data_IF_478543650698
#
_entry.id   IF_478543650698
#
_cell.length_a   1.000
_cell.length_b   1.000
_cell.length_c   1.000
_cell.angle_alpha   90.00
_cell.angle_beta   90.00
_cell.angle_gamma   90.00
#
_symmetry.space_group_name_H-M   'P 1'
#
loop_
_entity.id
_entity.type
_entity.pdbx_description
1 polymer ?
#
# COMPACT_ATOMS: atom_id res chain seq x y z
N UNK A 1 2.39 1.90 -20.37
CA UNK A 1 1.80 2.72 -19.54
C UNK A 1 1.47 2.21 -18.50
N UNK A 2 2.34 1.58 -17.64
CA UNK A 2 1.55 0.64 -16.54
C UNK A 2 0.41 1.65 -15.64
N UNK A 3 -0.78 1.36 -16.07
CA UNK A 3 -1.39 1.84 -14.85
C UNK A 3 -1.02 1.80 -13.49
N UNK A 4 -0.68 3.06 -12.85
CA UNK A 4 -0.78 2.80 -11.18
C UNK A 4 -1.76 2.15 -10.12
N UNK A 5 -1.40 1.25 -10.35
CA UNK A 5 -2.82 0.08 -9.84
C UNK A 5 -3.41 0.44 -8.52
N UNK A 6 -4.73 0.62 -8.38
CA UNK A 6 -5.52 1.11 -6.95
C UNK A 6 -5.02 0.17 -6.11
N UNK A 7 -4.58 0.78 -4.64
CA UNK A 7 -4.18 -0.13 -3.46
C UNK A 7 -5.48 -0.80 -3.02
N UNK A 8 -4.95 -1.66 -2.40
CA UNK A 8 -6.11 -2.75 -1.71
C UNK A 8 -6.15 -3.06 -0.80
N UNK A 9 -6.99 -3.33 0.35
CA UNK A 9 -6.93 -3.78 1.75
C UNK A 9 -7.79 -4.89 1.68
N UNK A 10 -7.67 -5.93 2.99
CA UNK A 10 -8.62 -6.79 3.59
C UNK A 10 -9.07 -6.39 4.25
N UNK A 11 -10.64 -6.80 4.88
CA UNK A 11 -11.21 -6.45 6.07
C UNK A 11 -11.32 -7.51 6.50
N UNK A 12 -10.78 -7.38 8.57
CA UNK A 12 -11.77 -8.57 9.24
C UNK A 12 -12.97 -9.65 8.54
N UNK A 13 -13.90 -8.99 8.33
CA UNK A 13 -15.70 -9.56 7.65
C UNK A 13 -15.75 -9.85 6.42
N UNK A 14 -14.43 -9.70 5.65
CA UNK A 14 -14.40 -10.17 3.77
C UNK A 14 -13.90 -12.01 4.33
N UNK A 15 -14.54 -11.85 2.65
CA UNK A 15 -13.76 -13.57 2.48
C UNK A 15 -13.10 -14.22 1.91
N UNK A 16 -11.79 -12.79 2.24
CA UNK A 16 -10.39 -12.73 1.89
C UNK A 16 -10.22 -12.07 0.88
N UNK A 17 -10.82 -11.47 -0.17
CA UNK A 17 -10.55 -11.17 -1.42
C UNK A 17 -10.38 -9.57 -1.00
N UNK A 18 -9.18 -8.65 -1.66
CA UNK A 18 -8.72 -7.74 -1.38
C UNK A 18 -9.70 -6.76 -2.41
N UNK A 19 -10.32 -5.72 -1.48
CA UNK A 19 -11.31 -5.02 -1.72
C UNK A 19 -10.81 -3.67 -2.24
N UNK A 20 -10.99 -2.61 -2.84
CA UNK A 20 -10.22 -1.24 -3.39
C UNK A 20 -10.30 -0.21 -2.12
N UNK A 21 -9.04 0.19 -2.09
CA UNK A 21 -9.02 1.17 -1.02
C UNK A 21 -10.10 2.50 -1.40
N UNK A 22 -10.44 3.28 -0.25
CA UNK A 22 -11.35 4.39 -0.75
C UNK A 22 -10.39 5.86 -0.63
N UNK A 23 -9.77 5.73 0.31
CA UNK A 23 -8.31 6.43 0.49
C UNK A 23 -7.11 6.50 -0.58
N UNK A 24 -6.95 5.60 -0.96
CA UNK A 24 -5.99 5.34 -2.08
C UNK A 24 -4.18 6.02 -1.81
N UNK A 25 -3.68 5.53 -0.54
CA UNK A 25 -2.76 6.22 0.08
C UNK A 25 -0.82 5.94 -0.31
N UNK A 26 -1.40 5.09 -1.47
CA UNK A 26 -0.21 4.30 -2.29
C UNK A 26 0.05 5.30 -3.40
N UNK A 27 1.08 6.41 -3.78
CA UNK A 27 1.32 6.79 -4.94
C UNK A 27 2.68 5.44 -4.95
N UNK A 28 2.48 5.04 -6.49
CA UNK A 28 3.63 4.45 -7.30
C UNK A 28 4.39 5.49 -7.66
N UNK A 29 5.74 5.29 -8.02
CA UNK A 29 6.90 6.21 -8.10
C UNK A 29 7.60 5.84 -9.41
N UNK A 30 8.08 4.23 -9.20
CA UNK A 30 8.51 3.77 -10.49
C UNK A 30 8.23 2.06 -9.90
N UNK A 31 8.09 1.48 -11.55
CA UNK A 31 8.07 0.20 -12.00
C UNK A 31 8.96 -0.28 -12.62
N UNK A 32 9.63 -1.46 -12.53
CA UNK A 32 10.90 -2.15 -13.44
C UNK A 32 10.86 -3.08 -13.22
N UNK A 33 11.27 -3.66 -14.30
CA UNK A 33 12.21 -5.44 -13.82
C UNK A 33 13.05 -5.75 -14.88
N UNK A 34 14.18 -6.16 -14.05
CA UNK A 34 15.28 -6.22 -15.00
C UNK A 34 14.96 -8.50 -15.08
N UNK A 35 16.23 -8.80 -15.37
CA UNK A 35 16.29 -10.48 -15.64
C UNK A 35 16.56 -11.12 -14.09
N UNK A 36 16.42 -10.32 -13.35
CA UNK A 36 16.18 -11.22 -11.42
C UNK A 36 15.19 -10.44 -10.69
N UNK A 37 14.69 -9.70 -11.00
CA UNK A 37 14.08 -9.07 -9.85
C UNK A 37 13.10 -7.88 -10.62
N UNK A 38 11.83 -7.85 -10.24
CA UNK A 38 11.06 -6.90 -10.27
C UNK A 38 11.02 -5.71 -9.13
N UNK A 39 11.64 -4.42 -9.60
CA UNK A 39 12.01 -3.47 -8.63
C UNK A 39 10.60 -2.38 -8.60
N UNK A 40 9.52 -2.04 -7.50
CA UNK A 40 8.33 -1.19 -7.04
C UNK A 40 9.07 0.01 -6.07
N UNK A 41 8.64 1.05 -6.72
CA UNK A 41 9.02 1.84 -5.28
C UNK A 41 7.93 2.95 -5.46
N UNK A 42 7.44 2.93 -4.07
CA UNK A 42 6.09 3.84 -3.81
C UNK A 42 6.41 4.67 -2.87
N UNK A 43 5.29 5.88 -2.86
CA UNK A 43 5.43 6.47 -1.46
C UNK A 43 4.07 6.24 -0.44
N UNK A 44 4.16 6.49 0.81
CA UNK A 44 2.91 6.28 1.56
C UNK A 44 3.54 7.15 2.84
N UNK A 45 2.29 7.92 3.15
CA UNK A 45 2.60 9.04 4.67
C UNK A 45 2.70 7.92 5.65
N UNK A 46 3.23 7.99 6.68
CA UNK A 46 3.30 7.37 7.85
C UNK A 46 2.23 7.71 8.70
N UNK A 47 1.15 8.62 8.88
CA UNK A 47 0.11 8.84 9.23
C UNK A 47 -1.03 9.29 8.13
N UNK A 48 -1.80 8.09 7.43
CA UNK A 48 -2.49 8.69 6.16
C UNK A 48 -3.59 9.10 7.00
N UNK A 49 -3.98 9.16 8.09
CA UNK A 49 -5.49 9.84 8.53
C UNK A 49 -6.78 8.94 7.89
N UNK A 50 -6.75 7.83 7.65
CA UNK A 50 -7.39 6.64 7.29
C UNK A 50 -7.76 5.51 8.37
N UNK A 51 -7.72 5.70 9.49
CA UNK A 51 -7.62 4.74 10.35
C UNK A 51 -8.98 4.11 10.69
N UNK A 52 -9.45 4.01 9.56
CA UNK A 52 -10.24 3.07 9.11
C UNK A 52 -9.96 1.16 8.80
N UNK A 53 -9.14 1.91 7.54
CA UNK A 53 -8.63 0.97 6.71
C UNK A 53 -7.08 0.16 7.19
N UNK A 54 -6.59 1.76 7.44
CA UNK A 54 -5.30 2.14 7.45
C UNK A 54 -4.04 1.81 9.17
N UNK A 55 -3.19 1.71 9.34
CA UNK A 55 -2.69 1.12 10.71
C UNK A 55 -1.33 2.39 10.07
N UNK A 56 -1.22 3.35 10.91
CA UNK A 56 -0.01 4.88 11.38
C UNK A 56 0.99 3.47 11.48
N UNK A 57 1.93 4.24 10.75
CA UNK A 57 3.80 3.51 11.39
C UNK A 57 4.21 4.50 11.89
N UNK A 58 4.41 4.05 13.24
CA UNK A 58 5.05 4.69 14.14
C UNK A 58 6.11 3.93 14.58
N UNK A 59 7.38 4.67 15.40
CA UNK A 59 8.53 4.16 15.55
C UNK A 59 8.45 2.18 16.67
N UNK A 60 7.46 2.40 17.23
CA UNK A 60 7.38 1.58 17.96
C UNK A 60 7.08 -0.30 17.37
N UNK A 61 6.53 0.09 16.04
CA UNK A 61 6.49 -0.51 14.54
C UNK A 61 7.43 -1.21 13.92
N UNK A 62 8.15 -0.09 13.78
CA UNK A 62 9.78 -0.13 13.30
C UNK A 62 10.77 -0.87 14.04
N UNK A 63 10.76 -1.05 14.83
CA UNK A 63 11.80 -1.71 16.55
C UNK A 63 13.06 -1.10 16.18
N UNK A 64 12.98 0.59 15.73
CA UNK A 64 13.81 1.44 15.90
C UNK A 64 14.09 2.13 17.74
#
# INVERSE_FOLDING_TARGET
MLDAGQDRHIRPDSDGEPIVDSSQDYTLLLGYENTTHTVIRFKRNLDTCDMKDDFPITESELGM
#
